data_IF_899446887179
#
_entry.id   IF_899446887179
#
_cell.length_a   1.000
_cell.length_b   1.000
_cell.length_c   1.000
_cell.angle_alpha   90.00
_cell.angle_beta   90.00
_cell.angle_gamma   90.00
#
_symmetry.space_group_name_H-M   'P 1'
#
loop_
_entity.id
_entity.type
_entity.pdbx_description
1 polymer ?
#
# COMPACT_ATOMS: atom_id res chain seq x y z
N UNK A 1 -37.29 10.68 -30.57
CA UNK A 1 -37.29 10.17 -29.33
C UNK A 1 -35.77 9.98 -29.40
N UNK A 2 -35.08 10.50 -28.48
CA UNK A 2 -33.43 10.73 -29.02
C UNK A 2 -33.42 9.28 -27.44
N UNK A 3 -32.69 8.18 -28.11
CA UNK A 3 -32.81 7.31 -27.13
C UNK A 3 -30.69 7.44 -26.67
N UNK A 4 -31.01 8.35 -25.50
CA UNK A 4 -29.50 8.84 -25.06
C UNK A 4 -29.20 7.13 -25.08
N UNK A 5 -27.66 7.08 -25.82
CA UNK A 5 -26.87 5.62 -25.78
C UNK A 5 -26.31 5.60 -24.43
N UNK A 6 -26.74 5.09 -23.50
CA UNK A 6 -26.14 4.80 -22.54
C UNK A 6 -24.83 4.07 -22.46
N UNK A 7 -23.60 4.33 -22.97
CA UNK A 7 -22.75 3.85 -22.06
C UNK A 7 -22.14 3.22 -21.55
N UNK A 8 -22.56 2.11 -21.32
CA UNK A 8 -21.98 1.29 -20.19
C UNK A 8 -21.05 1.57 -19.46
N UNK A 9 -20.97 1.27 -18.14
CA UNK A 9 -20.20 1.92 -17.27
C UNK A 9 -18.80 0.70 -17.58
N UNK A 10 -17.53 1.08 -17.30
CA UNK A 10 -16.30 0.18 -18.04
C UNK A 10 -16.65 -0.83 -16.99
N UNK A 11 -16.52 -2.32 -17.21
CA UNK A 11 -16.31 -3.40 -16.77
C UNK A 11 -15.33 -3.19 -15.70
N UNK A 12 -14.91 -3.04 -14.63
CA UNK A 12 -13.65 -2.78 -13.70
C UNK A 12 -13.73 -4.31 -12.41
N UNK A 13 -14.70 -5.03 -13.43
CA UNK A 13 -13.84 -6.36 -11.70
C UNK A 13 -13.23 -6.94 -11.89
N UNK A 14 -12.17 -7.38 -13.26
CA UNK A 14 -10.79 -7.61 -13.19
C UNK A 14 -10.23 -6.72 -12.20
N UNK A 15 -9.74 -5.54 -12.58
CA UNK A 15 -9.38 -4.58 -11.80
C UNK A 15 -9.88 -3.90 -10.77
N UNK A 16 -10.65 -4.26 -9.89
CA UNK A 16 -11.04 -4.51 -8.72
C UNK A 16 -10.45 -5.53 -7.77
N UNK A 17 -10.08 -6.81 -8.50
CA UNK A 17 -10.00 -8.10 -7.98
C UNK A 17 -8.26 -7.40 -7.89
N UNK A 18 -7.81 -7.15 -9.03
CA UNK A 18 -6.26 -7.20 -9.06
C UNK A 18 -5.85 -6.28 -8.24
N UNK A 19 -6.77 -5.27 -7.64
CA UNK A 19 -6.32 -3.76 -6.21
C UNK A 19 -6.30 -5.17 -5.19
N UNK A 20 -7.30 -5.22 -4.77
CA UNK A 20 -7.44 -6.90 -3.78
C UNK A 20 -5.98 -7.16 -3.74
N UNK A 21 -5.26 -8.03 -4.62
CA UNK A 21 -4.27 -8.82 -4.83
C UNK A 21 -2.71 -7.99 -4.10
N UNK A 22 -3.01 -6.45 -4.96
CA UNK A 22 -2.20 -5.64 -4.42
C UNK A 22 -2.20 -5.51 -3.26
N UNK A 23 -3.11 -5.31 -2.66
CA UNK A 23 -3.32 -5.45 -1.11
C UNK A 23 -3.11 -6.33 -0.05
N UNK A 24 -3.58 -7.70 -0.44
CA UNK A 24 -2.89 -8.60 0.07
C UNK A 24 -1.41 -8.72 0.19
N UNK A 25 -0.78 -8.71 -1.07
CA UNK A 25 0.72 -8.67 -1.23
C UNK A 25 1.14 -7.54 -0.11
N UNK A 26 0.77 -6.24 -0.09
CA UNK A 26 1.16 -5.51 0.46
C UNK A 26 1.08 -5.73 2.38
N UNK A 27 0.34 -6.76 2.50
CA UNK A 27 -0.29 -6.82 4.05
C UNK A 27 1.02 -8.15 4.24
N UNK A 28 1.26 -9.54 3.25
CA UNK A 28 2.23 -10.11 3.52
C UNK A 28 3.47 -9.23 3.03
N UNK A 29 3.71 -7.89 2.44
CA UNK A 29 5.34 -7.89 2.51
C UNK A 29 6.42 -7.82 3.57
N UNK A 30 5.90 -7.28 5.19
CA UNK A 30 6.10 -7.46 6.21
C UNK A 30 7.41 -8.85 6.61
N UNK A 31 6.84 -9.77 5.88
CA UNK A 31 6.79 -11.42 6.29
C UNK A 31 8.40 -11.84 5.14
N UNK A 32 8.41 -11.26 4.20
CA UNK A 32 8.64 -11.34 3.05
C UNK A 32 10.38 -10.06 2.62
N UNK A 33 10.87 -9.43 3.60
CA UNK A 33 11.78 -8.35 3.72
C UNK A 33 10.92 -7.50 2.70
N UNK A 34 10.04 -7.19 2.52
CA UNK A 34 9.49 -5.77 1.48
C UNK A 34 9.57 -6.38 -0.19
N UNK A 35 10.11 -7.49 -0.24
CA UNK A 35 9.70 -8.07 -1.53
C UNK A 35 8.57 -7.96 -2.44
N UNK A 36 7.46 -8.69 -1.88
CA UNK A 36 5.71 -8.69 -2.22
C UNK A 36 5.48 -6.93 -2.53
N UNK A 37 6.05 -6.25 -1.64
CA UNK A 37 5.37 -4.58 -1.77
C UNK A 37 6.16 -4.15 -3.05
N UNK A 38 7.16 -4.60 -3.70
CA UNK A 38 7.66 -4.04 -4.93
C UNK A 38 7.16 -5.08 -6.13
N UNK A 39 6.91 -5.89 -6.08
CA UNK A 39 5.84 -6.50 -7.24
C UNK A 39 4.54 -6.10 -7.08
N UNK A 40 3.64 -5.84 -5.85
CA UNK A 40 2.39 -5.26 -5.45
C UNK A 40 2.85 -3.48 -6.67
N UNK A 41 3.41 -2.70 -6.26
CA UNK A 41 4.09 -1.88 -6.71
C UNK A 41 4.09 -1.74 -8.50
N UNK A 42 5.31 -2.41 -9.21
CA UNK A 42 4.93 -2.77 -10.70
C UNK A 42 3.76 -3.40 -11.45
N UNK A 43 2.97 -4.15 -10.45
CA UNK A 43 1.64 -4.31 -10.62
C UNK A 43 0.21 -3.30 -11.30
N UNK A 44 0.90 -2.45 -10.18
CA UNK A 44 0.39 -0.95 -9.97
C UNK A 44 0.62 0.21 -11.15
N UNK A 45 1.76 -0.25 -11.39
CA UNK A 45 2.59 1.32 -12.76
C UNK A 45 1.56 0.37 -13.64
N UNK A 46 2.13 -1.52 -13.88
CA UNK A 46 1.62 -1.71 -15.12
C UNK A 46 0.14 -1.29 -15.21
N UNK A 47 -0.82 -1.65 -14.40
CA UNK A 47 -2.15 -1.80 -14.38
C UNK A 47 -2.44 -0.25 -14.52
N UNK A 48 -1.96 0.83 -14.36
CA UNK A 48 -1.96 2.32 -14.33
C UNK A 48 -2.84 3.47 -15.29
N UNK A 49 -2.72 2.71 -16.35
CA UNK A 49 -3.65 2.89 -17.52
C UNK A 49 -4.85 2.86 -17.99
N UNK A 50 -5.31 1.37 -17.35
CA UNK A 50 -6.47 0.89 -17.26
C UNK A 50 -7.44 1.29 -16.40
N UNK A 51 -7.14 2.19 -15.02
CA UNK A 51 -7.84 2.63 -14.02
C UNK A 51 -7.63 3.61 -14.13
N UNK A 52 -6.97 4.24 -15.23
CA UNK A 52 -6.70 6.16 -15.17
C UNK A 52 -8.58 6.45 -14.90
N UNK A 53 -9.03 7.99 -14.40
CA UNK A 53 -10.00 8.34 -14.20
C UNK A 53 -11.22 7.74 -13.41
N UNK A 54 -10.56 6.07 -12.52
CA UNK A 54 -11.91 5.74 -11.59
C UNK A 54 -11.17 5.61 -10.03
N UNK A 55 -12.04 5.19 -9.38
CA UNK A 55 -12.09 5.11 -8.12
C UNK A 55 -10.56 4.43 -7.43
N UNK A 56 -10.30 3.58 -8.44
CA UNK A 56 -9.06 2.31 -8.32
C UNK A 56 -7.79 3.05 -8.28
N UNK A 57 -7.65 3.97 -9.52
CA UNK A 57 -6.41 4.79 -9.65
C UNK A 57 -6.22 5.44 -7.90
N UNK A 58 -6.95 5.73 -7.17
CA UNK A 58 -6.67 6.61 -6.01
C UNK A 58 -5.71 5.43 -5.14
N UNK A 59 -6.62 4.49 -5.12
CA UNK A 59 -5.95 2.94 -4.11
C UNK A 59 -4.41 2.83 -4.78
N UNK A 60 -3.92 2.57 -6.08
CA UNK A 60 -2.79 2.70 -6.82
C UNK A 60 -1.89 3.27 -6.16
N UNK A 61 -1.99 4.60 -5.95
CA UNK A 61 -2.02 5.95 -5.57
C UNK A 61 -1.75 5.97 -3.99
N UNK A 62 -2.25 5.74 -3.18
CA UNK A 62 -2.04 5.24 -2.18
C UNK A 62 -1.85 4.46 -1.56
N UNK A 63 -1.57 2.86 -2.06
CA UNK A 63 -0.39 1.64 -2.11
C UNK A 63 0.78 2.22 -2.01
N UNK A 64 1.62 3.19 -3.16
CA UNK A 64 2.38 3.81 -3.88
C UNK A 64 3.31 4.63 -3.00
N UNK A 65 2.41 5.91 -2.09
CA UNK A 65 2.64 6.32 -1.68
C UNK A 65 2.94 5.38 -0.23
N UNK A 66 2.08 4.34 0.16
CA UNK A 66 2.01 3.67 1.53
C UNK A 66 4.06 2.98 1.12
N UNK A 67 4.22 2.47 -0.01
CA UNK A 67 5.76 1.85 -0.22
C UNK A 67 6.72 2.41 -0.04
N UNK A 68 6.61 4.47 -0.77
CA UNK A 68 8.00 5.09 -0.49
C UNK A 68 8.08 5.64 0.78
N UNK A 69 7.11 5.79 1.48
CA UNK A 69 6.79 6.63 2.88
C UNK A 69 7.66 5.12 4.12
N UNK A 70 7.47 3.63 3.28
CA UNK A 70 6.91 3.19 4.14
C UNK A 70 8.64 2.57 4.10
N UNK A 71 9.80 2.92 2.83
CA UNK A 71 10.94 2.77 2.72
C UNK A 71 11.67 3.66 3.15
N UNK A 72 11.46 5.20 3.03
CA UNK A 72 11.70 5.78 3.88
C UNK A 72 12.14 5.69 4.76
N UNK A 73 10.79 4.97 6.00
CA UNK A 73 10.65 5.07 7.56
C UNK A 73 11.71 3.49 7.40
N UNK A 74 11.60 3.00 7.13
CA UNK A 74 12.79 1.32 6.64
C UNK A 74 14.32 2.01 6.75
N UNK A 75 14.50 2.88 5.98
CA UNK A 75 15.85 3.91 6.30
C UNK A 75 15.66 4.68 7.83
N UNK A 76 15.14 5.08 8.15
CA UNK A 76 14.58 5.77 9.59
C UNK A 76 14.79 4.89 10.71
N UNK A 77 14.39 4.25 10.63
CA UNK A 77 14.04 3.03 11.70
C UNK A 77 15.87 2.43 11.46
N UNK A 78 15.97 2.11 10.72
CA UNK A 78 17.39 1.57 10.59
C UNK A 78 18.66 2.42 11.74
N UNK A 79 18.38 3.30 10.72
CA UNK A 79 19.36 4.88 11.77
C UNK A 79 19.07 4.88 12.90
N UNK A 80 17.88 5.11 13.42
CA UNK A 80 17.43 4.96 14.93
C UNK A 80 18.04 3.83 15.69
N UNK A 81 17.79 2.51 15.05
CA UNK A 81 18.46 1.57 15.68
C UNK A 81 19.99 1.32 15.95
N UNK A 82 20.60 1.94 14.63
CA UNK A 82 21.91 1.26 14.93
C UNK A 82 22.25 2.42 16.05
N UNK A 83 22.07 3.81 15.77
CA UNK A 83 22.25 5.06 16.99
C UNK A 83 21.96 4.20 18.55
N UNK A 84 20.61 3.61 18.37
CA UNK A 84 20.21 2.69 20.01
C UNK A 84 21.33 2.01 20.51
N UNK A 85 21.48 1.16 19.34
CA UNK A 85 22.69 -0.42 19.77
C UNK A 85 24.19 -0.05 20.40
N UNK A 86 24.44 1.32 20.26
CA UNK A 86 25.42 1.62 20.66
C UNK A 86 25.34 1.81 22.41
N UNK A 87 24.32 1.93 23.38
CA UNK A 87 23.78 2.13 24.64
C UNK A 87 23.71 0.97 24.92
N UNK A 88 23.72 0.35 25.93
CA UNK A 88 23.24 -0.75 26.66
C UNK A 88 21.85 -0.72 27.43
N UNK A 89 21.19 0.31 27.58
CA UNK A 89 19.57 1.00 27.78
C UNK A 89 19.18 1.24 26.07
N UNK A 90 20.17 1.47 25.33
CA UNK A 90 19.25 1.31 23.75
C UNK A 90 18.85 0.34 22.74
N UNK A 91 19.79 -0.93 23.22
CA UNK A 91 19.70 -2.55 22.93
C UNK A 91 18.03 -2.83 23.00
N UNK A 92 17.85 -2.42 24.45
CA UNK A 92 16.22 -2.47 25.25
C UNK A 92 15.41 -2.27 24.28
N UNK A 93 15.29 -0.90 23.93
CA UNK A 93 14.40 0.28 22.90
C UNK A 93 14.83 -0.20 21.21
N UNK A 94 15.83 -0.81 21.00
CA UNK A 94 16.00 -0.84 19.47
C UNK A 94 14.67 -1.45 18.85
N UNK A 95 14.34 -2.18 19.64
CA UNK A 95 12.92 -3.17 18.29
C UNK A 95 11.53 -1.83 18.31
N UNK A 96 11.56 -0.83 19.06
CA UNK A 96 10.24 0.52 19.00
C UNK A 96 9.80 1.11 18.03
N UNK A 97 11.22 1.44 17.14
CA UNK A 97 11.47 2.11 15.57
C UNK A 97 10.54 1.17 14.44
N UNK A 98 11.40 -0.41 14.66
CA UNK A 98 10.58 -0.91 13.72
C UNK A 98 8.88 -1.84 14.20
N UNK A 99 8.60 -1.88 15.29
CA UNK A 99 7.28 -1.95 15.89
C UNK A 99 6.36 -1.09 15.46
N UNK A 100 6.84 0.31 15.69
CA UNK A 100 5.99 1.38 15.44
C UNK A 100 6.01 1.30 13.71
N UNK A 101 6.73 1.38 12.89
CA UNK A 101 6.58 1.85 11.34
C UNK A 101 5.95 0.02 11.00
N UNK A 102 6.08 -1.27 11.39
CA UNK A 102 5.07 -2.16 11.03
C UNK A 102 3.69 -2.19 11.49
N UNK A 103 3.33 -1.03 12.88
CA UNK A 103 1.89 -1.30 12.99
C UNK A 103 1.20 -0.22 11.51
N UNK A 104 2.17 0.96 11.92
CA UNK A 104 1.77 2.46 10.95
C UNK A 104 1.47 1.65 9.36
N UNK A 105 2.56 0.68 8.84
CA UNK A 105 2.14 0.35 7.70
C UNK A 105 1.25 -0.79 7.84
N UNK A 106 0.91 -1.40 7.80
CA UNK A 106 -0.59 -2.50 8.65
C UNK A 106 -1.62 -1.72 8.49
N UNK A 107 -1.61 -1.10 9.57
CA UNK A 107 -2.48 -0.35 9.56
C UNK A 107 -2.94 0.93 8.12
N UNK A 108 -2.16 1.57 7.51
CA UNK A 108 -2.30 1.96 6.05
C UNK A 108 -3.11 0.92 4.96
N UNK A 109 -1.92 -0.27 4.79
CA UNK A 109 -3.17 -0.90 4.18
C UNK A 109 -4.75 -1.27 4.40
N UNK A 110 -4.58 -1.83 5.87
CA UNK A 110 -5.97 -2.48 6.09
C UNK A 110 -7.09 -1.32 5.80
N UNK A 111 -6.74 0.06 6.42
CA UNK A 111 -7.45 1.20 6.46
C UNK A 111 -7.59 1.48 4.51
N UNK A 112 -6.88 1.53 3.84
CA UNK A 112 -7.19 1.37 2.24
C UNK A 112 -8.17 0.25 1.86
N UNK A 113 -7.56 -1.02 2.35
CA UNK A 113 -8.16 -2.33 1.09
C UNK A 113 -10.05 -2.23 2.10
N UNK A 114 -10.28 -1.73 3.42
CA UNK A 114 -11.59 -1.76 3.92
C UNK A 114 -12.32 -0.38 2.94
N UNK A 115 -11.70 0.81 2.45
CA UNK A 115 -11.86 1.62 1.83
C UNK A 115 -12.27 0.91 0.29
N UNK A 116 -11.43 -0.02 -0.81
CA UNK A 116 -11.61 -0.69 -1.63
C UNK A 116 -12.94 -1.60 -1.63
N UNK A 117 -13.25 -2.23 -0.08
CA UNK A 117 -14.46 -3.22 0.02
C UNK A 117 -15.72 -2.16 -0.20
N UNK A 118 -15.48 -1.11 0.24
CA UNK A 118 -16.97 -0.05 0.23
C UNK A 118 -17.04 0.87 -1.18
N UNK A 119 -16.20 0.05 -1.96
CA UNK A 119 -16.25 0.64 -3.59
C UNK A 119 -16.43 2.17 -3.48
N UNK A 120 -15.35 2.83 -2.57
CA UNK A 120 -15.01 3.96 -2.41
C UNK A 120 -13.73 4.59 -2.85
N UNK A 121 -13.62 5.99 -3.34
CA UNK A 121 -12.53 6.49 -3.49
C UNK A 121 -11.37 6.85 -1.90
N UNK A 122 -10.14 6.65 -2.11
CA UNK A 122 -9.14 7.13 -0.80
C UNK A 122 -8.09 8.39 -1.13
N UNK A 123 -8.37 9.13 -0.26
CA UNK A 123 -7.29 10.30 -0.11
C UNK A 123 -6.08 9.89 0.57
#
# INVERSE_FOLDING_TARGET
MNAEVQVPAPDLSADTRYTHIMYALHLLAPFTAWILAVVAIIMGIVKSDDIRGTYLESHVRWLSRTFWFGLLWIVVACVLTWILIISLVGILVAWIPGLALFVWYIYRVIKGWLTLNDGKPIA
#
